data_IF_406089376950
#
_entry.id   IF_406089376950
#
_cell.length_a   1.000
_cell.length_b   1.000
_cell.length_c   1.000
_cell.angle_alpha   90.00
_cell.angle_beta   90.00
_cell.angle_gamma   90.00
#
_symmetry.space_group_name_H-M   'P 1'
#
loop_
_entity.id
_entity.type
_entity.pdbx_description
1 polymer ?
#
# COMPACT_ATOMS: atom_id res chain seq x y z
N UNK A 1 -4.95 29.17 -13.55
CA UNK A 1 -4.91 28.55 -12.45
C UNK A 1 -4.66 27.33 -12.47
N UNK A 2 -3.38 27.15 -12.56
CA UNK A 2 -2.91 25.37 -12.68
C UNK A 2 -3.56 24.55 -11.18
N UNK A 3 -4.60 23.99 -11.41
CA UNK A 3 -4.42 22.93 -10.38
C UNK A 3 -2.94 22.25 -10.07
N UNK A 4 -2.61 22.68 -8.91
CA UNK A 4 -1.40 21.72 -8.48
C UNK A 4 -2.11 20.02 -8.11
N UNK A 5 -2.40 19.73 -9.57
CA UNK A 5 -2.36 18.24 -9.10
C UNK A 5 -0.78 17.71 -8.32
N UNK A 6 -0.74 17.38 -7.06
CA UNK A 6 0.18 17.14 -6.56
C UNK A 6 0.75 15.56 -6.88
N UNK A 7 1.99 15.80 -7.70
CA UNK A 7 2.46 14.83 -8.19
C UNK A 7 3.04 13.58 -7.56
N UNK A 8 1.81 12.69 -7.50
CA UNK A 8 1.86 11.20 -6.45
C UNK A 8 3.53 10.13 -7.32
N UNK A 9 3.67 10.57 -8.48
CA UNK A 9 4.50 10.18 -8.77
C UNK A 9 6.03 10.60 -8.69
N UNK A 10 6.09 11.83 -7.76
CA UNK A 10 7.31 12.12 -7.19
C UNK A 10 7.42 11.84 -5.80
N UNK A 11 6.80 11.03 -4.90
CA UNK A 11 6.46 10.24 -4.13
C UNK A 11 6.56 9.01 -4.43
N UNK A 12 6.97 8.21 -5.48
CA UNK A 12 6.67 6.71 -5.41
C UNK A 12 8.49 6.03 -5.80
N UNK A 13 8.36 4.93 -5.22
CA UNK A 13 9.79 4.34 -5.31
C UNK A 13 10.02 4.64 -6.81
N UNK A 14 11.54 4.34 -7.21
CA UNK A 14 12.33 4.98 -8.33
C UNK A 14 11.86 3.64 -9.34
N UNK A 15 10.43 3.29 -9.34
CA UNK A 15 10.36 1.97 -10.14
C UNK A 15 9.19 1.57 -9.57
N UNK A 16 7.93 2.35 -9.62
CA UNK A 16 6.67 1.40 -9.11
C UNK A 16 5.87 0.23 -9.83
N UNK A 17 5.68 -0.70 -9.14
CA UNK A 17 5.04 -1.68 -10.06
C UNK A 17 3.88 -1.62 -10.91
N UNK A 18 3.57 -1.58 -11.62
CA UNK A 18 2.65 -1.59 -12.69
C UNK A 18 0.98 -1.10 -12.55
N UNK A 19 1.02 -2.35 -11.05
CA UNK A 19 -0.09 -2.49 -10.27
C UNK A 19 -0.10 -1.26 -9.31
N UNK A 20 0.82 -0.85 -8.26
CA UNK A 20 0.90 0.15 -7.36
C UNK A 20 0.29 1.30 -7.78
N UNK A 21 1.14 1.76 -9.15
CA UNK A 21 0.78 3.22 -9.99
C UNK A 21 -0.96 2.79 -10.54
N UNK A 22 -1.56 1.67 -10.74
CA UNK A 22 -3.05 1.70 -11.52
C UNK A 22 -3.88 2.09 -10.11
N UNK A 23 -3.21 0.96 -8.75
CA UNK A 23 -4.23 1.28 -7.44
C UNK A 23 -4.09 2.66 -7.03
N UNK A 24 -2.61 3.21 -7.23
CA UNK A 24 -2.85 5.21 -6.98
C UNK A 24 -3.63 5.68 -7.61
N UNK A 25 -3.21 5.44 -8.94
CA UNK A 25 -4.56 6.15 -10.02
C UNK A 25 -6.28 6.72 -9.56
N UNK A 26 -6.63 4.87 -9.39
CA UNK A 26 -8.12 4.58 -8.92
C UNK A 26 -7.98 5.41 -7.37
N UNK A 27 -7.38 5.42 -6.56
CA UNK A 27 -7.46 6.25 -5.10
C UNK A 27 -7.63 7.82 -5.69
N UNK A 28 -6.55 8.10 -6.19
CA UNK A 28 -6.77 9.76 -6.70
C UNK A 28 -7.85 9.84 -7.12
N UNK A 29 -8.39 8.96 -8.40
CA UNK A 29 -9.79 9.17 -8.98
C UNK A 29 -10.62 9.63 -7.88
N UNK A 30 -10.97 8.80 -6.43
CA UNK A 30 -11.91 8.41 -6.06
C UNK A 30 -11.64 9.75 -4.58
N UNK A 31 -10.38 10.33 -4.49
CA UNK A 31 -10.01 11.77 -3.67
C UNK A 31 -9.26 10.53 -2.47
N UNK A 32 -9.09 9.66 -2.42
CA UNK A 32 -8.87 9.04 -0.97
C UNK A 32 -7.27 9.36 -0.63
N UNK A 33 -7.31 10.00 0.97
CA UNK A 33 -6.42 10.79 1.13
C UNK A 33 -5.08 9.72 1.72
N UNK A 34 -3.95 9.77 0.67
CA UNK A 34 -2.79 8.74 1.24
C UNK A 34 -1.28 9.14 1.18
N UNK A 35 -0.84 8.51 1.72
CA UNK A 35 0.98 8.84 1.30
C UNK A 35 1.26 7.57 0.90
N UNK A 36 2.57 8.26 0.25
CA UNK A 36 3.41 6.81 -0.28
C UNK A 36 5.06 6.90 0.50
N UNK A 37 5.70 5.51 -0.02
CA UNK A 37 7.00 5.51 0.79
C UNK A 37 7.19 6.71 2.56
N UNK A 38 6.14 5.98 2.88
CA UNK A 38 6.49 6.54 4.83
C UNK A 38 7.16 5.52 4.87
N UNK A 39 8.38 6.60 5.56
CA UNK A 39 9.19 5.25 6.25
C UNK A 39 8.68 5.32 7.70
N UNK A 40 8.50 3.89 8.15
CA UNK A 40 7.89 3.09 9.32
C UNK A 40 8.94 3.01 9.94
N UNK A 41 9.26 2.44 11.55
CA UNK A 41 9.94 1.32 11.67
C UNK A 41 10.44 0.82 11.17
N UNK A 42 11.77 0.11 10.48
CA UNK A 42 11.97 -1.30 10.00
C UNK A 42 11.44 -1.34 8.80
N UNK A 43 10.71 -0.75 8.21
CA UNK A 43 10.85 -0.65 6.84
C UNK A 43 9.96 0.36 6.46
N UNK A 44 9.56 0.46 4.83
CA UNK A 44 9.23 1.83 3.89
C UNK A 44 7.58 0.96 3.40
N UNK A 45 6.63 1.91 3.49
CA UNK A 45 4.92 1.19 3.26
C UNK A 45 5.31 1.82 1.98
N UNK A 46 4.31 1.00 0.83
CA UNK A 46 3.67 1.48 -0.39
C UNK A 46 2.72 2.30 -0.17
N UNK A 47 1.68 1.85 0.80
CA UNK A 47 0.62 3.18 0.53
C UNK A 47 0.45 3.09 1.92
N UNK A 48 0.39 4.24 2.69
CA UNK A 48 0.09 4.83 4.15
C UNK A 48 -1.51 5.56 4.01
N UNK A 49 -2.20 5.33 5.05
CA UNK A 49 -3.31 6.09 4.83
C UNK A 49 -3.27 6.48 6.54
N UNK A 50 -3.03 7.86 6.69
CA UNK A 50 -3.30 8.39 8.13
C UNK A 50 -5.02 8.12 8.47
N UNK A 51 -5.18 7.03 8.78
CA UNK A 51 -6.97 6.85 9.77
C UNK A 51 -6.65 7.00 10.47
N UNK A 52 -7.74 8.04 11.74
CA UNK A 52 -7.99 7.48 13.21
C UNK A 52 -8.89 6.95 13.39
N UNK A 53 -8.59 5.74 14.69
CA UNK A 53 -7.74 6.38 16.14
C UNK A 53 -6.18 5.38 15.44
N UNK A 54 -6.59 4.76 14.53
CA UNK A 54 -5.40 3.76 14.17
C UNK A 54 -5.20 3.78 12.61
N UNK A 55 -3.56 4.27 12.13
CA UNK A 55 -3.03 4.32 10.24
C UNK A 55 -3.27 3.26 9.62
N UNK A 56 -3.24 2.59 8.70
CA UNK A 56 -3.78 2.07 7.71
C UNK A 56 -2.38 1.93 6.91
N UNK A 57 -1.32 0.91 6.97
CA UNK A 57 -0.23 0.51 6.01
C UNK A 57 -0.86 -0.93 5.03
N UNK A 58 -0.29 -0.61 3.31
CA UNK A 58 -0.74 -1.50 2.92
C UNK A 58 0.51 -1.42 2.43
N UNK A 59 0.91 -2.80 2.07
CA UNK A 59 1.80 -3.55 1.40
C UNK A 59 1.50 -3.93 -0.09
N UNK A 60 1.75 -3.61 -1.09
CA UNK A 60 1.16 -4.33 -2.48
C UNK A 60 2.54 -5.42 -2.95
N UNK A 61 2.69 -6.49 -2.36
CA UNK A 61 3.56 -7.56 -2.76
C UNK A 61 3.31 -8.32 -3.90
N UNK A 62 4.38 -8.50 -4.89
CA UNK A 62 4.22 -9.21 -5.64
C UNK A 62 4.70 -10.61 -5.57
N UNK A 63 4.47 -11.53 -6.42
CA UNK A 63 5.16 -12.96 -6.71
C UNK A 63 6.70 -13.42 -5.98
N UNK A 64 7.50 -12.40 -6.09
CA UNK A 64 8.75 -12.28 -5.89
C UNK A 64 9.11 -12.27 -4.58
N UNK A 65 8.31 -11.95 -3.24
CA UNK A 65 8.42 -12.62 -2.28
C UNK A 65 8.42 -13.92 -1.47
N UNK A 66 8.19 -15.13 -2.28
CA UNK A 66 8.05 -16.07 -2.03
C UNK A 66 9.29 -17.18 -1.65
N UNK A 67 10.69 -16.16 -1.27
CA UNK A 67 11.65 -16.97 -0.40
C UNK A 67 10.84 -16.89 1.23
N UNK A 68 10.98 -18.13 1.41
CA UNK A 68 10.59 -18.40 2.67
C UNK A 68 10.91 -17.91 4.06
N UNK A 69 12.70 -17.32 3.42
CA UNK A 69 13.08 -16.83 4.51
C UNK A 69 12.89 -15.11 4.64
N UNK A 70 12.50 -14.77 3.73
CA UNK A 70 11.77 -13.29 4.29
C UNK A 70 10.34 -13.29 4.30
N UNK A 71 9.44 -14.37 4.47
CA UNK A 71 8.40 -14.45 4.73
C UNK A 71 8.38 -14.35 6.35
N UNK A 72 8.77 -14.93 6.63
CA UNK A 72 9.05 -14.71 8.51
C UNK A 72 9.80 -13.17 8.73
N UNK A 73 10.66 -13.08 8.25
CA UNK A 73 11.31 -11.21 8.50
C UNK A 73 9.94 -10.42 8.33
N UNK A 74 9.10 -10.69 7.57
CA UNK A 74 8.36 -9.64 7.06
C UNK A 74 6.64 -9.83 7.90
N UNK A 75 6.41 -11.07 8.17
CA UNK A 75 5.58 -11.56 9.04
C UNK A 75 5.95 -11.07 10.70
N UNK A 76 7.08 -11.21 11.16
CA UNK A 76 7.75 -10.57 12.08
C UNK A 76 7.46 -9.17 12.43
N UNK A 77 8.12 -8.52 11.31
CA UNK A 77 7.70 -6.95 11.03
C UNK A 77 6.46 -6.74 11.05
N UNK A 78 5.03 -7.11 10.61
CA UNK A 78 4.19 -6.98 10.52
C UNK A 78 3.57 -7.24 12.12
N UNK A 79 3.79 -7.87 13.06
CA UNK A 79 3.47 -8.51 14.45
C UNK A 79 3.69 -7.20 15.15
N UNK A 80 5.11 -6.58 14.73
CA UNK A 80 5.42 -5.51 16.09
C UNK A 80 5.02 -4.23 15.25
N UNK A 81 4.64 -4.13 13.84
CA UNK A 81 3.46 -2.59 13.50
C UNK A 81 2.72 -2.53 13.82
N UNK A 82 1.75 -3.86 14.09
CA UNK A 82 0.13 -4.22 14.75
C UNK A 82 0.58 -4.46 16.18
N UNK A 83 2.12 -4.39 16.87
CA UNK A 83 1.69 -4.26 18.79
C UNK A 83 1.88 -2.93 18.62
N UNK A 84 2.56 -2.06 17.68
CA UNK A 84 2.81 -0.43 17.78
C UNK A 84 1.03 0.05 16.50
N UNK A 85 0.40 -0.50 17.17
CA UNK A 85 -1.00 0.18 16.94
C UNK A 85 -1.55 0.42 15.26
N UNK A 86 -0.47 -0.30 14.77
CA UNK A 86 -0.73 -0.08 13.03
C UNK A 86 -2.27 -1.18 12.46
N UNK A 87 -2.57 -0.73 11.36
CA UNK A 87 -3.43 -2.22 10.93
C UNK A 87 -2.68 -2.26 9.67
N UNK A 88 -2.63 -3.28 9.11
CA UNK A 88 -1.71 -3.27 8.19
C UNK A 88 -2.97 -4.43 6.85
N UNK A 89 -2.84 -4.14 6.15
CA UNK A 89 -3.20 -4.78 5.03
C UNK A 89 -1.79 -5.72 3.75
N UNK A 90 -2.46 -7.06 3.54
CA UNK A 90 -1.26 -7.11 2.67
C UNK A 90 -2.26 -7.60 1.30
N UNK A 91 -1.36 -7.09 0.76
CA UNK A 91 -1.96 -7.22 -1.13
C UNK A 91 -0.59 -8.02 -1.99
N UNK A 92 -1.48 -9.81 -2.00
CA UNK A 92 -0.57 -10.47 -2.76
C UNK A 92 -1.33 -10.29 -3.81
N UNK A 93 -0.24 -10.54 -5.22
CA UNK A 93 -0.82 -10.91 -6.70
C UNK A 93 -0.06 -11.76 -7.77
N UNK A 94 -0.01 -12.66 -8.01
CA UNK A 94 0.67 -13.32 -8.99
C UNK A 94 1.03 -13.12 -10.54
N UNK A 95 0.44 -11.42 -11.35
CA UNK A 95 0.30 -11.44 -12.52
C UNK A 95 -1.16 -10.14 -12.72
N UNK A 96 -0.35 -9.18 -13.17
CA UNK A 96 -1.54 -8.13 -13.68
C UNK A 96 -2.73 -8.14 -14.27
N UNK A 97 -3.70 -7.70 -14.08
CA UNK A 97 -4.90 -7.73 -14.34
C UNK A 97 -5.72 -6.89 -13.62
N UNK A 98 -6.86 -6.56 -14.79
CA UNK A 98 -7.27 -5.05 -14.26
C UNK A 98 -8.69 -5.53 -13.17
N UNK A 99 -9.03 -7.08 -13.76
CA UNK A 99 -9.88 -7.57 -12.12
C UNK A 99 -8.69 -7.95 -11.17
N UNK A 100 -7.64 -8.26 -10.66
CA UNK A 100 -7.19 -7.89 -9.80
C UNK A 100 -6.83 -6.68 -9.12
N UNK A 101 -6.50 -5.70 -10.10
CA UNK A 101 -6.48 -4.28 -9.39
C UNK A 101 -7.63 -3.66 -9.01
N UNK A 102 -8.69 -4.60 -9.33
CA UNK A 102 -10.05 -4.08 -9.07
C UNK A 102 -10.69 -4.98 -7.85
N UNK A 103 -10.14 -6.05 -7.22
CA UNK A 103 -10.19 -6.83 -6.22
C UNK A 103 -9.55 -6.17 -5.20
N UNK A 104 -8.20 -6.03 -5.31
CA UNK A 104 -6.98 -5.38 -4.34
C UNK A 104 -7.50 -3.71 -4.05
N UNK A 105 -7.97 -3.14 -4.87
CA UNK A 105 -8.37 -1.60 -4.62
C UNK A 105 -9.90 -1.94 -3.66
N UNK A 106 -10.47 -3.03 -3.47
CA UNK A 106 -11.71 -2.86 -3.36
C UNK A 106 -11.32 -3.63 -1.35
N UNK A 107 -10.54 -4.21 -1.83
CA UNK A 107 -9.27 -4.76 -0.28
C UNK A 107 -9.08 -3.46 0.38
N UNK A 108 -8.29 -2.67 -0.31
CA UNK A 108 -8.17 -1.09 0.56
C UNK A 108 -9.07 -0.89 1.00
N UNK A 109 -9.97 -0.52 0.09
CA UNK A 109 -11.60 0.28 0.66
C UNK A 109 -12.18 -0.24 1.77
N UNK A 110 -12.46 -1.54 1.49
CA UNK A 110 -13.02 -2.55 2.60
C UNK A 110 -11.98 -1.84 4.17
N UNK A 111 -10.68 -2.11 3.97
CA UNK A 111 -10.11 -1.69 4.99
C UNK A 111 -10.12 -0.40 5.51
N UNK A 112 -10.10 0.81 4.47
CA UNK A 112 -10.79 2.21 5.37
C UNK A 112 -12.21 2.56 5.93
N UNK A 113 -13.37 1.57 5.50
CA UNK A 113 -14.54 1.69 5.63
C UNK A 113 -14.34 0.97 7.02
N UNK A 114 -13.90 0.66 8.05
CA UNK A 114 -14.34 -0.25 9.01
C UNK A 114 -13.30 0.52 10.42
#
# INVERSE_FOLDING_TARGET
MSSQRSDWREHLHANPSRMENELALKLQADRVNYLTQVEIPVTTADFYFPLEPRPLIVFVDGPVHLKTSQMMKDEELRTLLRKRGYRILELSYSSYSDKKRDELYREIMSGLGK
#
